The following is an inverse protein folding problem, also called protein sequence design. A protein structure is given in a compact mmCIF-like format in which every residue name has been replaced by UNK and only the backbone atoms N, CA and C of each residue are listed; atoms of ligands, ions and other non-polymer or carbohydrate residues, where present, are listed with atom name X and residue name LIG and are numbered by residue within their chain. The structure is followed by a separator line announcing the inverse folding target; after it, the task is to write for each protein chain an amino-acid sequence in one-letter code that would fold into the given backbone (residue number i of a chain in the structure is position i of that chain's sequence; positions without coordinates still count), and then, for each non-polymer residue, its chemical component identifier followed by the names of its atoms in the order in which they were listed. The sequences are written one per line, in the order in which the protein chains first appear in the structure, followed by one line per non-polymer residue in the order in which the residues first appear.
data_IF_453792712841
#
_entry.id   IF_453792712841
#
_cell.length_a   1.000
_cell.length_b   1.000
_cell.length_c   1.000
_cell.angle_alpha   90.00
_cell.angle_beta   90.00
_cell.angle_gamma   90.00
#
_symmetry.space_group_name_H-M   'P 1'
#
loop_
_entity.id
_entity.type
_entity.pdbx_description
1 polymer ?
#
# COMPACT_ATOMS: atom_id res chain seq x y z
N UNK A 1 14.13 2.13 -39.07
CA UNK A 1 13.31 2.82 -38.64
C UNK A 1 14.21 4.34 -37.91
N UNK A 2 13.35 5.42 -37.81
CA UNK A 2 13.62 6.64 -38.09
C UNK A 2 13.91 6.53 -36.34
N UNK A 3 15.37 7.13 -36.10
CA UNK A 3 15.57 7.30 -34.64
C UNK A 3 15.39 8.27 -34.02
N UNK A 4 14.76 7.75 -32.80
CA UNK A 4 13.72 8.33 -31.75
C UNK A 4 14.44 9.18 -30.81
N UNK A 5 13.57 10.16 -30.65
CA UNK A 5 14.25 11.67 -30.14
C UNK A 5 14.03 11.91 -28.54
N UNK A 6 15.02 11.70 -28.27
CA UNK A 6 15.00 12.08 -26.41
C UNK A 6 15.27 13.53 -26.18
N UNK A 7 14.61 14.11 -25.66
CA UNK A 7 15.27 15.75 -25.24
C UNK A 7 15.38 15.60 -23.41
N UNK A 8 16.90 15.66 -23.18
CA UNK A 8 17.32 15.71 -21.57
C UNK A 8 17.12 17.02 -20.97
N UNK A 9 16.75 17.64 -20.03
CA UNK A 9 16.78 18.53 -19.60
C UNK A 9 17.08 18.65 -18.15
N UNK A 10 18.56 19.72 -17.38
CA UNK A 10 19.07 19.50 -16.53
C UNK A 10 19.97 20.86 -15.99
N UNK A 11 19.57 21.03 -15.01
CA UNK A 11 20.87 22.31 -14.61
C UNK A 11 22.12 22.03 -14.64
N UNK A 12 22.30 20.67 -14.27
CA UNK A 12 24.01 20.10 -13.58
C UNK A 12 24.38 19.56 -15.10
N UNK A 13 25.60 20.11 -15.87
CA UNK A 13 25.69 19.36 -16.78
C UNK A 13 26.78 18.40 -17.21
N UNK A 14 26.76 17.82 -16.05
CA UNK A 14 27.66 16.26 -15.12
C UNK A 14 26.36 15.22 -15.21
N UNK A 15 25.19 15.49 -15.15
CA UNK A 15 23.62 14.95 -15.50
C UNK A 15 23.38 14.91 -16.73
N UNK A 16 23.44 15.81 -17.39
CA UNK A 16 23.02 16.09 -18.71
C UNK A 16 24.19 15.02 -19.78
N UNK A 17 25.54 15.23 -19.60
CA UNK A 17 26.30 14.24 -20.50
C UNK A 17 26.42 12.97 -19.89
N UNK A 18 26.05 12.89 -18.65
CA UNK A 18 25.80 11.36 -17.89
C UNK A 18 24.83 10.90 -19.06
N UNK A 19 23.52 11.62 -18.88
CA UNK A 19 22.16 10.95 -19.91
C UNK A 19 22.16 10.60 -20.99
N UNK A 20 22.89 12.00 -21.65
CA UNK A 20 23.15 11.88 -23.66
C UNK A 20 24.14 11.02 -24.16
N UNK A 21 25.23 10.25 -22.78
CA UNK A 21 26.14 9.06 -23.01
C UNK A 21 25.18 7.80 -23.12
N UNK A 22 24.37 7.59 -22.02
CA UNK A 22 23.44 6.58 -21.74
C UNK A 22 22.70 6.46 -22.89
N UNK A 23 22.02 7.11 -23.42
CA UNK A 23 20.66 6.80 -24.09
C UNK A 23 21.48 7.12 -25.61
N UNK A 24 22.76 7.54 -25.89
CA UNK A 24 23.48 7.45 -27.44
C UNK A 24 23.70 5.61 -27.51
N UNK A 25 24.03 5.33 -26.61
CA UNK A 25 24.67 4.06 -26.65
C UNK A 25 23.27 3.34 -26.89
N UNK A 26 22.22 3.40 -25.73
CA UNK A 26 20.70 2.72 -26.56
C UNK A 26 20.12 3.26 -27.88
N UNK A 27 20.93 3.72 -28.25
CA UNK A 27 20.55 4.19 -29.98
C UNK A 27 19.61 5.24 -29.41
N UNK A 28 19.12 6.39 -29.09
CA UNK A 28 18.46 6.94 -29.47
C UNK A 28 19.19 8.35 -29.24
N UNK A 29 18.76 9.36 -30.25
CA UNK A 29 19.16 10.68 -31.12
C UNK A 29 18.40 11.30 -29.44
N UNK A 30 19.58 12.22 -29.44
CA UNK A 30 19.82 12.75 -27.75
C UNK A 30 19.52 14.27 -28.06
N UNK A 31 18.92 15.08 -27.50
CA UNK A 31 18.90 16.77 -27.51
C UNK A 31 18.95 17.48 -25.98
N UNK A 32 20.17 18.30 -25.67
CA UNK A 32 19.88 18.49 -24.02
C UNK A 32 19.29 20.04 -24.24
N UNK A 33 18.79 20.61 -23.04
CA UNK A 33 18.83 21.95 -22.36
C UNK A 33 19.13 22.12 -20.77
N UNK A 34 19.68 22.84 -20.81
CA UNK A 34 20.29 23.69 -19.80
C UNK A 34 19.00 24.01 -18.76
N UNK A 35 17.74 24.48 -18.91
CA UNK A 35 16.46 25.09 -18.43
C UNK A 35 15.25 25.06 -19.14
N UNK A 36 14.30 25.34 -18.61
CA UNK A 36 12.85 25.28 -18.88
C UNK A 36 12.65 26.40 -19.77
N UNK A 37 13.10 27.14 -20.21
CA UNK A 37 13.17 27.88 -21.52
C UNK A 37 13.85 27.75 -22.91
N UNK A 38 15.39 27.45 -22.67
CA UNK A 38 15.00 26.55 -23.75
C UNK A 38 15.19 24.92 -24.04
N UNK A 39 14.33 24.60 -23.44
CA UNK A 39 13.43 23.06 -23.46
C UNK A 39 12.04 23.64 -24.39
N UNK A 40 11.75 24.33 -23.80
CA UNK A 40 9.96 25.09 -24.47
C UNK A 40 10.60 25.28 -25.92
N UNK A 41 11.64 26.38 -26.40
CA UNK A 41 12.10 26.15 -27.88
C UNK A 41 12.54 25.21 -28.42
N UNK A 42 13.32 24.03 -27.65
CA UNK A 42 13.07 22.96 -28.68
C UNK A 42 12.21 21.96 -28.66
N UNK A 43 11.70 22.09 -27.55
CA UNK A 43 10.24 21.17 -27.68
C UNK A 43 9.56 21.35 -28.92
N UNK A 44 8.71 23.22 -29.29
CA UNK A 44 8.38 23.86 -30.79
C UNK A 44 9.12 22.72 -31.41
N UNK A 45 10.51 23.07 -31.57
CA UNK A 45 11.08 22.92 -32.86
C UNK A 45 10.99 21.30 -33.47
N UNK A 46 11.19 20.46 -32.27
CA UNK A 46 12.29 19.33 -32.80
C UNK A 46 10.64 17.96 -32.23
N UNK A 47 9.68 18.40 -31.64
CA UNK A 47 8.88 17.68 -31.50
C UNK A 47 9.45 15.81 -30.47
N UNK A 48 10.16 16.14 -29.71
CA UNK A 48 10.94 15.11 -29.17
C UNK A 48 9.57 13.75 -28.92
N UNK A 49 10.20 12.47 -29.32
CA UNK A 49 9.45 11.29 -28.68
C UNK A 49 9.08 11.51 -27.17
N UNK A 50 10.26 11.74 -26.51
CA UNK A 50 10.46 11.41 -25.05
C UNK A 50 10.90 12.64 -24.39
N UNK A 51 10.13 13.21 -23.71
CA UNK A 51 11.11 14.55 -22.19
C UNK A 51 11.31 14.16 -21.34
N UNK A 52 12.54 14.01 -20.66
CA UNK A 52 13.29 13.95 -19.64
C UNK A 52 14.08 14.96 -18.84
N UNK A 53 13.30 15.71 -17.34
CA UNK A 53 13.64 16.82 -16.86
C UNK A 53 13.59 17.14 -15.75
N UNK A 54 14.79 17.59 -15.05
CA UNK A 54 14.15 18.10 -13.48
C UNK A 54 13.41 18.53 -13.04
N UNK A 55 12.96 18.03 -12.17
CA UNK A 55 11.87 19.09 -10.97
C UNK A 55 12.47 19.99 -10.57
N UNK A 56 13.69 20.30 -9.97
CA UNK A 56 14.53 21.34 -9.84
C UNK A 56 15.49 21.94 -10.45
N UNK A 57 14.95 23.25 -11.23
CA UNK A 57 15.82 23.93 -11.95
C UNK A 57 15.56 25.35 -11.97
N UNK A 58 16.98 26.25 -11.91
CA UNK A 58 16.78 27.57 -11.95
C UNK A 58 15.48 28.07 -12.99
N UNK A 59 15.10 29.11 -12.42
CA UNK A 59 13.93 29.60 -13.37
C UNK A 59 12.61 29.33 -13.40
N UNK A 60 12.59 28.35 -14.17
CA UNK A 60 11.37 27.24 -14.07
C UNK A 60 11.57 25.71 -13.56
N UNK A 61 10.73 25.36 -13.18
CA UNK A 61 10.72 24.09 -12.45
C UNK A 61 10.27 23.22 -13.39
N UNK A 62 10.29 22.03 -13.13
CA UNK A 62 9.90 20.83 -13.85
C UNK A 62 8.06 20.57 -13.65
N UNK A 63 7.75 21.11 -12.63
CA UNK A 63 6.41 20.87 -12.62
C UNK A 63 5.54 22.43 -13.64
N UNK A 64 6.32 23.50 -13.27
CA UNK A 64 5.64 24.39 -14.83
C UNK A 64 6.06 23.99 -16.01
N UNK A 65 6.90 22.82 -16.07
CA UNK A 65 7.46 23.06 -17.56
C UNK A 65 6.09 21.77 -18.23
N UNK A 66 6.05 20.98 -17.31
CA UNK A 66 4.81 20.04 -17.54
C UNK A 66 3.44 20.61 -17.83
N UNK A 67 2.99 21.61 -17.26
CA UNK A 67 2.31 22.35 -17.01
C UNK A 67 1.73 22.99 -18.67
N UNK A 68 2.98 23.68 -18.98
CA UNK A 68 2.90 24.29 -20.17
C UNK A 68 2.53 23.22 -21.49
N UNK A 69 3.33 22.27 -21.25
CA UNK A 69 3.67 21.37 -22.86
C UNK A 69 1.97 20.83 -22.55
N UNK A 70 1.01 20.75 -21.43
CA UNK A 70 -0.27 20.44 -21.80
C UNK A 70 -0.97 21.58 -21.89
N UNK A 71 -0.82 22.44 -21.84
CA UNK A 71 -1.07 23.66 -21.99
C UNK A 71 -0.90 23.90 -23.43
N UNK A 72 -0.11 23.74 -23.75
CA UNK A 72 0.63 23.82 -25.56
C UNK A 72 -0.28 22.77 -26.61
N UNK A 73 -0.66 21.48 -25.90
CA UNK A 73 -1.49 20.56 -26.37
C UNK A 73 -0.53 18.87 -26.78
N UNK A 74 0.30 19.46 -26.79
CA UNK A 74 1.96 18.06 -27.18
C UNK A 74 1.53 17.04 -25.76
N UNK A 75 1.54 15.67 -26.87
CA UNK A 75 1.28 14.65 -26.56
C UNK A 75 2.47 13.66 -26.06
N UNK A 76 3.60 14.90 -26.04
CA UNK A 76 5.00 14.37 -25.70
C UNK A 76 5.07 13.44 -24.63
N UNK A 77 5.37 12.50 -23.84
CA UNK A 77 5.50 11.53 -22.84
C UNK A 77 6.42 12.14 -21.87
N UNK A 78 6.91 12.69 -20.59
CA UNK A 78 7.69 13.67 -19.74
C UNK A 78 7.88 12.66 -18.31
N UNK A 79 9.00 12.62 -18.25
CA UNK A 79 9.29 11.73 -17.39
C UNK A 79 10.16 12.90 -16.42
N UNK A 80 9.68 12.95 -15.25
CA UNK A 80 10.39 13.83 -13.69
C UNK A 80 11.68 13.22 -13.41
N UNK A 81 12.33 14.34 -13.36
CA UNK A 81 13.97 13.34 -12.64
C UNK A 81 13.42 14.48 -11.02
N UNK A 82 14.00 14.02 -9.87
CA UNK A 82 13.98 14.44 -8.40
C UNK A 82 15.22 13.76 -7.82
N UNK A 83 15.46 15.00 -6.80
CA UNK A 83 16.36 14.44 -5.72
C UNK A 83 15.81 14.25 -4.60
N UNK A 84 14.37 14.08 -4.52
CA UNK A 84 13.95 14.00 -3.39
C UNK A 84 12.56 12.96 -3.77
N UNK A 85 12.28 11.45 -3.56
CA UNK A 85 11.16 10.81 -3.77
C UNK A 85 10.53 10.88 -2.54
N UNK A 86 9.76 12.40 -2.67
CA UNK A 86 8.65 12.35 -1.43
C UNK A 86 7.10 11.91 -1.96
N UNK A 87 6.23 11.79 -0.89
CA UNK A 87 4.86 11.25 -1.44
C UNK A 87 4.34 12.28 -2.42
N UNK A 88 4.46 13.29 -2.05
CA UNK A 88 3.85 15.02 -2.78
C UNK A 88 4.67 15.21 -4.19
N UNK A 89 5.72 14.63 -3.85
CA UNK A 89 6.49 14.96 -5.40
C UNK A 89 5.96 14.06 -6.47
N UNK A 90 6.00 12.59 -6.15
CA UNK A 90 5.39 11.49 -6.16
C UNK A 90 3.61 11.59 -7.09
N UNK A 91 2.83 11.87 -5.90
CA UNK A 91 1.53 12.20 -6.20
C UNK A 91 1.47 13.21 -7.27
N UNK A 92 2.02 14.62 -7.29
CA UNK A 92 1.82 15.48 -8.19
C UNK A 92 2.45 15.38 -9.24
N UNK A 93 3.42 14.92 -9.59
CA UNK A 93 4.11 14.33 -10.88
C UNK A 93 2.74 13.69 -11.65
N UNK A 94 2.03 12.79 -11.05
CA UNK A 94 1.02 12.09 -12.03
C UNK A 94 -0.15 12.44 -12.32
N UNK A 95 -0.50 13.42 -10.68
CA UNK A 95 -1.59 14.43 -11.47
C UNK A 95 -1.38 15.61 -12.16
N UNK A 96 -0.52 15.41 -12.06
CA UNK A 96 0.10 17.16 -13.44
C UNK A 96 0.88 16.17 -14.81
N UNK A 97 -0.27 14.56 -15.04
CA UNK A 97 0.21 14.09 -16.30
C UNK A 97 1.39 13.70 -16.99
N UNK A 98 2.47 13.52 -15.88
CA UNK A 98 3.85 13.07 -16.05
C UNK A 98 3.87 11.59 -16.45
N UNK A 99 4.45 11.02 -17.44
CA UNK A 99 4.44 9.77 -17.87
C UNK A 99 4.88 9.00 -16.27
N UNK A 100 5.73 9.19 -15.92
CA UNK A 100 5.94 8.43 -14.42
C UNK A 100 7.39 9.89 -14.14
N UNK A 101 7.70 9.60 -12.91
CA UNK A 101 9.30 9.78 -12.47
C UNK A 101 10.19 8.64 -11.88
N UNK A 102 11.44 9.45 -11.71
CA UNK A 102 12.63 8.34 -11.10
C UNK A 102 12.97 9.35 -10.24
N UNK A 103 13.82 9.11 -8.92
CA UNK A 103 14.53 9.57 -8.11
C UNK A 103 15.65 8.85 -8.09
N UNK A 104 16.95 10.33 -8.03
CA UNK A 104 18.16 10.38 -7.92
C UNK A 104 19.13 10.27 -7.05
N UNK A 105 19.99 9.11 -6.96
CA UNK A 105 20.18 8.18 -7.59
C UNK A 105 19.26 6.74 -7.94
N UNK A 106 19.45 6.88 -9.45
CA UNK A 106 18.59 5.95 -9.86
C UNK A 106 19.58 4.73 -10.68
N UNK A 107 19.06 3.00 -10.70
CA UNK A 107 19.47 2.09 -11.35
C UNK A 107 19.30 2.79 -13.08
N UNK A 108 20.53 2.18 -13.29
CA UNK A 108 20.20 2.18 -14.97
C UNK A 108 19.43 1.19 -15.85
N UNK A 109 19.38 0.54 -15.09
CA UNK A 109 18.35 -0.40 -15.77
C UNK A 109 17.31 -0.14 -15.80
N UNK A 110 16.52 0.35 -14.93
CA UNK A 110 15.32 0.90 -14.46
C UNK A 110 15.11 1.76 -15.39
N UNK A 111 15.93 2.76 -15.43
CA UNK A 111 15.92 4.08 -16.66
C UNK A 111 15.53 3.77 -17.56
N UNK A 112 16.97 2.95 -18.27
CA UNK A 112 16.29 2.32 -19.96
C UNK A 112 15.07 1.83 -19.99
N UNK A 113 15.06 0.67 -19.07
CA UNK A 113 13.35 0.24 -19.21
C UNK A 113 12.29 0.97 -19.11
N UNK A 114 12.37 2.26 -18.40
CA UNK A 114 10.97 3.38 -18.33
C UNK A 114 11.33 4.47 -19.88
N UNK A 115 12.52 4.78 -19.81
CA UNK A 115 12.19 5.40 -21.16
C UNK A 115 11.74 4.84 -22.60
N UNK A 116 12.32 3.43 -22.51
CA UNK A 116 11.59 2.31 -23.77
C UNK A 116 10.20 2.36 -23.53
N UNK A 117 9.42 2.63 -21.99
CA UNK A 117 8.51 2.70 -22.10
C UNK A 117 7.83 3.82 -22.86
N UNK A 118 7.97 4.79 -22.37
CA UNK A 118 7.60 6.09 -22.55
C UNK A 118 7.70 6.01 -24.62
N UNK A 119 8.91 5.97 -25.14
CA UNK A 119 9.13 6.06 -26.61
C UNK A 119 7.84 5.31 -27.07
N UNK A 120 7.42 3.92 -26.76
CA UNK A 120 6.38 2.51 -27.09
C UNK A 120 5.02 3.62 -27.33
N UNK A 121 5.09 4.30 -25.91
CA UNK A 121 3.91 5.27 -26.06
C UNK A 121 3.52 5.75 -26.51
N UNK A 122 4.75 7.26 -26.69
CA UNK A 122 4.57 7.72 -27.88
C UNK A 122 4.21 7.74 -29.20
N UNK A 123 4.24 6.46 -29.92
CA UNK A 123 4.08 5.42 -30.79
C UNK A 123 1.91 5.12 -30.56
N UNK A 124 1.52 4.92 -29.79
CA UNK A 124 0.46 4.95 -29.48
C UNK A 124 -0.55 6.19 -28.97
N UNK A 125 -0.65 6.55 -30.05
CA UNK A 125 -1.60 8.45 -29.91
C UNK A 125 -2.74 8.00 -28.76
N UNK A 126 -3.08 7.99 -28.10
CA UNK A 126 -3.95 7.76 -26.80
C UNK A 126 -4.59 9.12 -26.10
N UNK A 127 -5.01 10.34 -26.61
CA UNK A 127 -5.38 11.18 -25.93
C UNK A 127 -5.84 10.91 -24.43
N UNK A 128 -5.11 11.17 -23.77
CA UNK A 128 -5.49 11.51 -21.96
C UNK A 128 -5.74 13.27 -21.94
N UNK A 129 -6.90 13.14 -21.50
CA UNK A 129 -7.89 14.72 -21.46
C UNK A 129 -7.62 14.15 -19.79
N UNK A 130 -6.69 15.42 -18.81
CA UNK A 130 -7.28 15.36 -17.59
C UNK A 130 -7.98 17.12 -17.43
N UNK A 131 -8.37 16.70 -16.35
CA UNK A 131 -9.58 17.75 -15.69
C UNK A 131 -8.11 19.43 -15.06
N UNK A 132 -8.36 20.36 -15.24
CA UNK A 132 -7.57 21.39 -14.34
C UNK A 132 -7.50 20.68 -13.49
N UNK A 133 -6.37 20.79 -13.16
CA UNK A 133 -5.82 20.97 -11.46
C UNK A 133 -5.39 21.80 -10.70
N UNK A 134 -6.09 22.17 -9.17
CA UNK A 134 -6.13 23.20 -8.51
C UNK A 134 -4.51 22.68 -7.62
N UNK A 135 -3.48 23.21 -7.55
CA UNK A 135 -2.43 22.56 -6.38
C UNK A 135 -2.54 22.94 -5.07
N UNK A 136 -3.55 22.38 -4.20
CA UNK A 136 -3.12 22.75 -2.35
C UNK A 136 -3.33 21.31 -1.62
N UNK A 137 -2.07 20.31 -1.29
CA UNK A 137 -2.13 19.36 -0.84
C UNK A 137 -2.96 19.33 0.53
N UNK A 138 -3.61 18.52 1.02
CA UNK A 138 -4.50 18.45 1.81
C UNK A 138 -3.27 16.89 2.93
N UNK A 139 -3.24 17.31 4.13
CA UNK A 139 -2.64 16.84 5.56
C UNK A 139 -2.83 15.11 5.74
N UNK A 140 -2.57 14.62 4.98
CA UNK A 140 -2.65 12.70 4.95
C UNK A 140 -0.71 12.62 4.54
N UNK A 141 0.19 12.32 5.64
CA UNK A 141 1.39 11.90 5.78
C UNK A 141 1.52 10.62 5.44
N UNK A 142 1.43 10.29 4.70
CA UNK A 142 2.24 8.37 3.88
C UNK A 142 3.60 8.57 4.02
N UNK A 143 3.99 7.35 4.86
CA UNK A 143 5.43 7.60 5.09
C UNK A 143 5.94 6.39 4.29
N UNK A 144 7.04 6.69 3.54
CA UNK A 144 7.96 5.34 3.05
C UNK A 144 8.45 5.80 1.80
N UNK A 145 9.98 5.25 1.68
CA UNK A 145 10.18 5.73 0.02
C UNK A 145 10.71 4.88 -0.70
N UNK A 146 10.56 3.25 0.27
CA UNK A 146 10.79 2.19 -1.14
C UNK A 146 9.93 2.24 -2.32
N UNK A 147 11.02 1.05 -3.17
CA UNK A 147 10.47 1.66 -4.66
C UNK A 147 8.98 1.14 -4.54
N UNK A 148 8.55 -0.09 -3.61
CA UNK A 148 6.76 -0.65 -3.62
C UNK A 148 6.01 0.43 -2.99
N UNK A 149 6.59 1.44 -2.40
CA UNK A 149 5.63 2.81 -1.97
C UNK A 149 5.85 4.11 -2.81
N UNK A 150 6.69 3.80 -3.42
CA UNK A 150 6.12 4.79 -4.76
C UNK A 150 5.65 4.79 -5.95
N UNK A 151 5.18 3.10 -6.06
CA UNK A 151 4.72 2.81 -6.98
C UNK A 151 3.22 3.03 -5.97
N UNK A 152 2.97 2.68 -5.18
CA UNK A 152 1.77 3.27 -4.42
C UNK A 152 1.61 4.53 -4.94
N UNK A 153 1.85 5.45 -4.30
CA UNK A 153 2.24 6.89 -4.63
C UNK A 153 1.53 7.36 -5.93
N UNK A 154 2.25 6.75 -6.52
CA UNK A 154 2.23 6.92 -8.52
C UNK A 154 0.84 6.35 -8.79
N UNK A 155 0.35 4.97 -8.26
CA UNK A 155 -1.24 5.29 -8.56
C UNK A 155 -2.34 5.88 -8.23
N UNK A 156 -1.70 6.20 -6.30
CA UNK A 156 -2.53 6.84 -5.95
C UNK A 156 -2.81 8.45 -6.94
N UNK A 157 -2.14 8.99 -7.16
CA UNK A 157 -1.38 10.26 -8.25
C UNK A 157 -2.75 10.04 -9.57
N UNK A 158 -2.39 9.03 -10.09
CA UNK A 158 -2.87 8.72 -11.12
C UNK A 158 -4.60 8.67 -11.18
N UNK A 159 -4.84 7.69 -10.02
CA UNK A 159 -6.66 7.72 -9.96
C UNK A 159 -6.78 8.97 -8.98
N UNK A 160 -6.08 9.82 -8.93
CA UNK A 160 -6.71 10.72 -7.60
C UNK A 160 -8.44 11.56 -8.35
N UNK A 161 -7.68 12.26 -9.67
CA UNK A 161 -9.45 12.91 -9.98
C UNK A 161 -10.44 12.13 -10.58
N UNK A 162 -9.98 10.66 -11.20
CA UNK A 162 -10.83 9.57 -11.82
C UNK A 162 -11.96 9.71 -11.06
N UNK A 163 -13.38 9.56 -11.17
CA UNK A 163 -14.36 9.10 -10.54
C UNK A 163 -14.31 7.50 -10.39
N UNK A 164 -13.26 6.70 -11.05
CA UNK A 164 -13.29 5.35 -11.06
C UNK A 164 -13.01 4.41 -9.37
N UNK A 165 -13.81 3.57 -9.44
CA UNK A 165 -13.86 2.91 -7.82
C UNK A 165 -12.62 2.70 -8.07
N UNK A 166 -12.09 2.51 -6.58
CA UNK A 166 -10.77 1.94 -6.68
C UNK A 166 -10.99 0.98 -5.55
N UNK A 167 -10.38 -0.39 -5.43
CA UNK A 167 -10.05 -1.58 -4.53
C UNK A 167 -8.30 -1.63 -3.92
N UNK A 168 -8.23 -1.02 -2.69
CA UNK A 168 -6.91 -1.23 -2.17
C UNK A 168 -7.36 -2.46 -1.20
N UNK A 169 -6.10 -3.06 -1.53
CA UNK A 169 -5.86 -4.97 -1.47
C UNK A 169 -4.86 -4.41 -0.37
N UNK A 170 -4.41 -5.18 1.39
CA UNK A 170 -3.35 -5.19 1.71
C UNK A 170 -3.43 -5.76 2.61
N UNK A 171 -2.36 -6.81 3.83
CA UNK A 171 -2.38 -6.73 5.02
C UNK A 171 -3.26 -5.97 6.11
N UNK A 172 -3.70 -6.95 7.19
CA UNK A 172 -4.03 -5.65 8.28
C UNK A 172 -3.03 -4.64 8.86
N UNK A 173 -3.40 -3.46 8.86
CA UNK A 173 -2.20 -2.47 9.44
C UNK A 173 -1.08 -2.29 8.96
N UNK A 174 -0.96 -2.50 7.40
CA UNK A 174 -0.37 -1.73 5.95
C UNK A 174 -0.73 -0.54 5.65
N UNK A 175 -1.57 0.19 6.19
CA UNK A 175 -1.88 1.67 5.88
C UNK A 175 -3.16 1.87 4.96
N UNK A 176 -4.28 0.84 4.58
CA UNK A 176 -5.36 0.97 3.62
C UNK A 176 -5.83 2.43 3.66
N UNK A 177 -6.60 2.86 5.18
CA UNK A 177 -7.28 3.67 5.21
C UNK A 177 -6.27 5.32 4.92
N UNK A 178 -5.21 5.45 4.83
CA UNK A 178 -4.28 6.09 4.70
C UNK A 178 -4.17 6.50 3.40
N UNK A 179 -3.99 5.32 2.50
CA UNK A 179 -4.25 5.58 0.88
C UNK A 179 -5.80 6.18 0.60
N UNK A 180 -6.73 5.27 1.13
CA UNK A 180 -7.81 6.04 0.93
C UNK A 180 -8.32 7.77 1.22
N UNK A 181 -7.48 7.64 2.04
CA UNK A 181 -7.77 9.26 3.08
C UNK A 181 -6.90 9.78 1.55
N UNK A 182 -5.80 9.91 1.06
CA UNK A 182 -4.82 10.22 0.39
C UNK A 182 -5.54 10.25 -0.97
N UNK A 183 -6.09 9.70 -1.90
CA UNK A 183 -6.67 9.49 -3.05
C UNK A 183 -7.37 10.42 -3.03
N UNK A 184 -8.27 10.64 -1.77
CA UNK A 184 -9.63 12.03 -1.67
C UNK A 184 -9.09 13.08 -1.31
N UNK A 185 -8.14 13.42 -0.48
CA UNK A 185 -7.40 14.54 -0.23
C UNK A 185 -6.65 15.17 -1.81
N UNK A 186 -6.14 14.20 -2.38
CA UNK A 186 -5.65 14.23 -3.64
C UNK A 186 -6.45 14.66 -5.15
N UNK A 187 -7.79 14.79 -4.87
CA UNK A 187 -9.11 14.39 -5.63
C UNK A 187 -9.43 15.77 -5.89
N UNK A 188 -10.37 15.94 -6.81
CA UNK A 188 -11.19 17.24 -6.93
C UNK A 188 -12.18 17.12 -5.66
N UNK A 189 -12.75 16.51 -5.73
CA UNK A 189 -13.68 16.25 -4.39
C UNK A 189 -13.03 16.24 -3.15
N UNK A 190 -11.41 17.10 -2.78
CA UNK A 190 -10.85 16.92 -1.30
C UNK A 190 -11.78 17.31 -0.42
N UNK A 191 -12.52 18.67 -1.00
CA UNK A 191 -13.43 19.86 0.18
C UNK A 191 -14.60 19.02 0.40
N UNK A 192 -14.61 18.10 -0.06
CA UNK A 192 -15.98 17.10 -0.24
C UNK A 192 -16.35 16.54 1.10
N UNK A 193 -17.60 15.89 1.19
CA UNK A 193 -17.15 14.64 2.74
C UNK A 193 -16.37 13.90 2.00
N UNK A 194 -15.83 12.96 2.77
CA UNK A 194 -15.31 11.79 3.05
C UNK A 194 -16.09 10.78 4.28
N UNK A 195 -16.32 10.11 3.98
CA UNK A 195 -17.55 9.46 4.70
C UNK A 195 -16.53 8.04 4.82
N UNK A 196 -16.22 7.47 5.85
CA UNK A 196 -15.81 5.68 6.33
C UNK A 196 -16.78 4.90 6.67
N UNK A 197 -17.34 3.89 6.45
CA UNK A 197 -17.41 3.09 7.08
C UNK A 197 -16.72 1.31 7.79
N UNK A 198 -16.62 0.87 8.38
CA UNK A 198 -16.01 -0.35 8.15
C UNK A 198 -17.26 -1.19 8.60
N UNK A 199 -16.97 -2.44 7.63
CA UNK A 199 -18.05 -3.29 7.39
C UNK A 199 -18.15 -4.70 8.36
N UNK A 200 -17.11 -4.66 8.82
CA UNK A 200 -16.77 -6.01 10.16
C UNK A 200 -17.57 -5.74 11.32
N UNK A 201 -17.43 -4.54 12.03
CA UNK A 201 -17.80 -4.00 13.44
C UNK A 201 -19.56 -3.74 13.16
N UNK A 202 -19.63 -4.30 12.37
CA UNK A 202 -21.12 -4.12 12.33
C UNK A 202 -22.40 -5.72 11.79
N UNK A 203 -22.96 -5.69 12.75
CA UNK A 203 -23.85 -6.85 12.16
C UNK A 203 -25.12 -6.27 11.09
N UNK A 204 -24.94 -7.59 10.00
CA UNK A 204 -25.38 -6.97 8.81
C UNK A 204 -26.91 -5.63 8.79
N UNK A 205 -27.47 -6.26 9.72
CA UNK A 205 -28.46 -5.44 9.64
C UNK A 205 -28.70 -3.75 10.12
N UNK A 206 -27.29 -3.99 10.97
CA UNK A 206 -27.13 -2.35 11.42
C UNK A 206 -26.39 -1.60 10.24
N UNK A 207 -25.30 -2.70 9.86
CA UNK A 207 -24.67 -2.38 8.53
C UNK A 207 -25.63 -1.72 7.23
N UNK A 208 -26.43 -2.28 7.15
CA UNK A 208 -28.10 -2.00 6.21
C UNK A 208 -28.25 -0.85 6.46
N UNK A 209 -28.90 -0.31 7.80
CA UNK A 209 -29.51 1.01 7.41
C UNK A 209 -28.53 2.31 8.09
N UNK A 210 -27.32 1.94 8.45
CA UNK A 210 -26.28 2.85 8.45
C UNK A 210 -25.61 3.10 6.94
N UNK A 211 -25.80 2.25 6.07
CA UNK A 211 -25.20 2.80 4.71
C UNK A 211 -26.62 3.12 4.17
N UNK A 212 -27.43 2.74 4.08
CA UNK A 212 -28.50 3.36 3.25
C UNK A 212 -29.63 4.41 4.18
N UNK A 213 -29.54 4.10 5.16
CA UNK A 213 -30.79 4.68 6.27
C UNK A 213 -31.77 4.33 6.44
N UNK A 214 -32.94 4.51 6.85
CA UNK A 214 -34.05 3.94 7.10
C UNK A 214 -35.29 5.08 7.41
N UNK A 215 -36.39 4.59 6.89
CA UNK A 215 -37.76 5.15 7.20
C UNK A 215 -38.37 5.03 8.72
N UNK A 216 -39.29 5.94 9.04
CA UNK A 216 -39.72 5.45 10.51
C UNK A 216 -40.93 4.46 10.24
N UNK A 217 -40.67 3.46 11.23
CA UNK A 217 -41.66 2.21 11.32
C UNK A 217 -40.78 0.95 10.81
N UNK A 218 -39.80 1.30 9.89
CA UNK A 218 -38.76 0.19 9.10
C UNK A 218 -38.44 -1.07 10.17
N UNK A 219 -38.57 -0.86 11.52
CA UNK A 219 -38.26 -1.69 11.96
C UNK A 219 -38.38 -1.31 13.75
N UNK A 220 -38.53 -2.65 14.85
CA UNK A 220 -38.60 -2.18 15.66
C UNK A 220 -37.92 -1.35 16.48
N UNK A 221 -38.02 -0.12 16.92
CA UNK A 221 -36.89 1.20 17.68
C UNK A 221 -36.82 1.97 15.67
N UNK A 222 -37.43 1.94 14.78
CA UNK A 222 -37.34 3.30 14.24
C UNK A 222 -38.24 3.83 14.37
N UNK A 223 -38.15 5.08 15.61
CA UNK A 223 -39.19 5.80 16.21
C UNK A 223 -38.68 7.38 15.29
N UNK A 224 -37.80 7.63 14.27
CA UNK A 224 -37.53 8.96 13.32
C UNK A 224 -36.90 7.97 12.29
N UNK A 225 -36.96 8.44 10.79
CA UNK A 225 -36.46 8.72 9.46
C UNK A 225 -34.70 9.15 9.79
N UNK A 226 -33.89 8.47 9.64
CA UNK A 226 -32.34 8.15 9.69
C UNK A 226 -31.36 8.38 8.10
N UNK A 227 -31.03 9.43 8.02
CA UNK A 227 -30.17 9.60 6.49
C UNK A 227 -28.61 8.49 6.67
N UNK A 228 -28.47 8.14 5.46
CA UNK A 228 -27.75 6.40 5.34
C UNK A 228 -26.64 7.12 5.09
N UNK A 229 -25.43 7.04 5.29
CA UNK A 229 -24.01 7.22 4.80
C UNK A 229 -23.50 7.52 3.39
N UNK A 230 -24.35 6.84 2.87
CA UNK A 230 -24.24 7.24 1.09
C UNK A 230 -25.20 8.63 0.66
N UNK A 231 -25.94 9.34 1.62
CA UNK A 231 -27.15 10.25 1.56
C UNK A 231 -25.22 11.70 2.18
N UNK A 232 -24.93 10.96 3.01
CA UNK A 232 -24.08 12.17 4.19
C UNK A 232 -22.93 11.87 2.88
N UNK A 233 -22.27 11.06 1.57
CA UNK A 233 -21.74 11.03 1.22
C UNK A 233 -21.63 11.77 -0.08
N UNK A 234 -22.76 12.37 -0.54
CA UNK A 234 -23.15 12.88 -1.73
C UNK A 234 -22.12 13.75 -2.28
N UNK A 235 -21.78 13.45 -3.02
CA UNK A 235 -21.03 14.54 -4.00
C UNK A 235 -19.20 14.38 -3.65
N UNK A 236 -19.34 13.76 -2.64
CA UNK A 236 -18.45 13.48 -2.08
C UNK A 236 -17.34 11.88 -2.07
N UNK A 237 -16.80 11.39 -1.32
CA UNK A 237 -16.33 9.59 -1.51
C UNK A 237 -16.56 9.16 -0.21
N UNK A 238 -17.35 7.92 -0.36
CA UNK A 238 -17.27 6.78 0.57
C UNK A 238 -16.54 5.64 0.31
N UNK A 239 -15.84 5.15 1.44
CA UNK A 239 -14.69 4.48 1.76
C UNK A 239 -15.18 3.39 2.76
N UNK A 240 -15.33 2.31 2.45
CA UNK A 240 -15.55 1.00 2.95
C UNK A 240 -14.34 0.31 3.18
N UNK A 241 -13.90 0.10 4.69
CA UNK A 241 -13.16 -0.50 5.21
C UNK A 241 -13.79 -2.16 5.31
N UNK A 242 -12.80 -3.11 5.00
CA UNK A 242 -13.18 -4.17 4.96
C UNK A 242 -14.30 -5.19 4.60
N UNK A 243 -14.18 -4.43 3.04
CA UNK A 243 -15.82 -4.96 2.19
C UNK A 243 -15.38 -6.11 1.76
N UNK A 244 -14.82 -7.26 2.06
CA UNK A 244 -14.96 -8.66 2.17
C UNK A 244 -15.82 -9.28 2.99
N UNK A 245 -16.13 -8.51 4.12
CA UNK A 245 -16.61 -9.27 5.19
C UNK A 245 -18.31 -8.97 4.74
N UNK A 246 -19.19 -8.06 4.23
CA UNK A 246 -20.59 -8.48 3.46
C UNK A 246 -21.12 -9.32 3.54
N UNK A 247 -22.71 -9.50 4.16
CA UNK A 247 -23.13 -10.67 3.66
C UNK A 247 -23.89 -10.30 2.04
N UNK A 248 -24.23 -11.65 1.65
CA UNK A 248 -24.36 -11.27 -0.26
C UNK A 248 -25.75 -10.41 -0.54
N UNK A 249 -26.38 -10.73 0.72
CA UNK A 249 -27.72 -9.82 0.78
C UNK A 249 -27.11 -8.11 0.55
N UNK A 250 -25.98 -7.31 1.38
CA UNK A 250 -25.60 -6.43 1.21
C UNK A 250 -24.97 -6.07 0.34
N UNK A 251 -24.32 -7.19 0.01
CA UNK A 251 -23.60 -6.96 -1.89
C UNK A 251 -24.76 -6.66 -2.49
N UNK A 252 -25.58 -7.39 -2.69
CA UNK A 252 -26.57 -7.23 -4.34
C UNK A 252 -27.34 -5.46 -4.17
N UNK A 253 -27.68 -5.12 -2.75
CA UNK A 253 -27.78 -3.22 -2.47
C UNK A 253 -26.72 -2.84 -2.94
N UNK A 254 -25.63 -3.02 -2.63
CA UNK A 254 -24.64 -2.17 -2.83
C UNK A 254 -24.15 -2.45 -4.16
N UNK A 255 -24.41 -3.39 -5.15
CA UNK A 255 -24.00 -3.28 -6.22
C UNK A 255 -24.98 -2.31 -7.28
N UNK A 256 -26.47 -2.30 -6.65
CA UNK A 256 -27.60 -1.33 -7.62
C UNK A 256 -26.91 -0.29 -6.69
N UNK A 257 -26.54 -0.04 -5.56
CA UNK A 257 -25.79 2.15 -5.57
C UNK A 257 -25.17 2.01 -6.47
N UNK A 258 -24.21 1.09 -6.89
CA UNK A 258 -22.72 1.58 -7.42
C UNK A 258 -23.10 1.84 -8.56
N UNK A 259 -23.65 0.83 -9.73
CA UNK A 259 -24.19 0.83 -10.82
C UNK A 259 -25.33 1.51 -11.34
N UNK A 260 -26.74 1.85 -10.64
CA UNK A 260 -27.62 2.83 -10.89
C UNK A 260 -26.90 4.16 -10.08
N UNK A 261 -26.46 4.37 -9.08
CA UNK A 261 -25.80 5.26 -8.59
C UNK A 261 -27.79 6.24 -7.66
N UNK A 262 -28.39 4.93 -7.06
CA UNK A 262 -29.55 5.47 -6.70
C UNK A 262 -29.58 4.14 -5.27
N UNK A 263 -30.59 4.14 -4.77
CA UNK A 263 -30.74 2.79 -3.14
C UNK A 263 -31.96 3.76 -3.28
N UNK A 264 -32.55 3.24 -2.08
CA UNK A 264 -33.92 3.19 -1.67
C UNK A 264 -33.62 2.91 0.35
N UNK A 265 -34.07 3.24 1.33
CA UNK A 265 -34.09 3.47 2.54
C UNK A 265 -34.58 2.21 2.91
N UNK A 266 -33.89 1.18 4.22
CA UNK A 266 -34.20 0.54 4.94
C UNK A 266 -36.29 0.76 5.00
N UNK A 267 -37.30 -0.12 4.69
CA UNK A 267 -38.39 -0.25 4.91
C UNK A 267 -39.32 1.11 3.97
N UNK A 268 -37.85 2.28 3.07
CA UNK A 268 -39.04 3.40 2.06
C UNK A 268 -39.29 2.67 1.06
N UNK A 269 -40.02 3.01 -0.18
CA UNK A 269 -40.54 3.27 -1.32
C UNK A 269 -39.99 4.42 -2.11
N UNK A 270 -39.27 5.64 -1.51
CA UNK A 270 -38.31 6.65 -2.55
C UNK A 270 -37.52 5.95 -2.83
N UNK A 271 -36.51 5.98 -3.89
CA UNK A 271 -35.63 6.24 -4.29
C UNK A 271 -34.69 7.84 -4.68
N UNK A 272 -33.44 7.27 -4.08
CA UNK A 272 -32.66 8.23 -3.81
C UNK A 272 -31.23 8.31 -4.73
N UNK A 273 -30.87 9.48 -5.63
CA UNK A 273 -29.90 9.63 -6.07
C UNK A 273 -29.15 9.92 -6.16
N UNK A 274 -27.97 9.10 -6.05
CA UNK A 274 -26.39 10.22 -4.80
C UNK A 274 -25.85 10.30 -5.91
N UNK A 275 -24.41 11.27 -6.06
CA UNK A 275 -23.27 10.80 -6.81
C UNK A 275 -22.30 11.13 -5.98
N UNK A 276 -22.24 9.25 -5.53
CA UNK A 276 -20.52 9.58 -4.73
C UNK A 276 -19.13 8.71 -5.59
N UNK A 277 -18.35 9.15 -5.05
CA UNK A 277 -17.09 8.38 -5.61
C UNK A 277 -16.84 7.37 -4.68
N UNK A 278 -16.38 6.15 -4.77
CA UNK A 278 -16.34 5.01 -4.15
C UNK A 278 -14.91 4.40 -4.11
N UNK A 279 -14.39 4.24 -2.61
CA UNK A 279 -12.88 3.63 -2.53
C UNK A 279 -13.56 2.23 -1.75
N UNK A 280 -12.90 1.31 -1.99
CA UNK A 280 -13.22 -0.06 -1.16
C UNK A 280 -11.63 -0.49 -0.68
N UNK A 281 -11.67 -0.79 0.70
CA UNK A 281 -10.69 -1.73 0.83
C UNK A 281 -10.89 -3.13 1.86
N UNK A 282 -9.85 -3.99 1.86
CA UNK A 282 -10.00 -5.68 2.06
C UNK A 282 -8.44 -6.16 2.34
N UNK A 283 -8.65 -6.93 2.96
CA UNK A 283 -7.43 -7.90 3.54
C UNK A 283 -7.55 -9.25 2.46
N UNK A 284 -8.80 -9.25 2.55
CA UNK A 284 -9.06 -10.75 1.36
C UNK A 284 -8.62 -11.25 0.13
N UNK A 285 -8.43 -11.85 -0.27
CA UNK A 285 -8.52 -12.24 -1.77
C UNK A 285 -9.84 -12.22 -2.29
N UNK A 286 -10.68 -10.98 -2.66
CA UNK A 286 -11.70 -11.08 -3.17
C UNK A 286 -12.09 -11.90 -4.26
N UNK A 287 -11.16 -12.34 -5.37
CA UNK A 287 -11.00 -13.61 -6.14
C UNK A 287 -11.23 -15.02 -5.65
N UNK A 288 -10.73 -15.08 -4.88
CA UNK A 288 -10.81 -16.09 -4.02
C UNK A 288 -12.35 -16.83 -3.27
N UNK A 289 -12.81 -15.28 -2.78
CA UNK A 289 -14.27 -15.33 -2.09
C UNK A 289 -15.29 -15.12 -3.26
N UNK A 290 -14.39 -14.93 -3.90
CA UNK A 290 -15.87 -15.20 -5.53
C UNK A 290 -16.11 -16.54 -5.80
N UNK A 291 -15.10 -17.87 -5.69
CA UNK A 291 -15.14 -18.85 -6.32
C UNK A 291 -15.28 -19.37 -5.07
N UNK A 292 -14.93 -19.15 -3.83
CA UNK A 292 -15.78 -19.91 -2.18
C UNK A 292 -17.12 -19.49 -2.68
N UNK A 293 -18.15 -18.39 -3.29
CA UNK A 293 -19.75 -18.19 -2.91
C UNK A 293 -19.68 -16.85 -2.27
N UNK A 294 -18.63 -16.77 -1.30
CA UNK A 294 -18.95 -15.70 -0.41
C UNK A 294 -19.24 -14.40 -0.52
N UNK A 295 -18.85 -13.99 -2.19
CA UNK A 295 -18.54 -12.64 -2.56
C UNK A 295 -19.28 -12.86 -4.25
N UNK A 296 -20.11 -12.28 -4.67
CA UNK A 296 -20.67 -11.61 -5.51
C UNK A 296 -19.50 -11.75 -6.64
N UNK A 297 -19.42 -11.78 -7.93
CA UNK A 297 -18.73 -11.45 -9.14
C UNK A 297 -19.18 -10.10 -9.46
N UNK A 298 -20.51 -9.87 -9.80
CA UNK A 298 -20.65 -8.97 -10.35
C UNK A 298 -20.16 -7.89 -9.56
N UNK A 299 -20.07 -7.95 -8.33
CA UNK A 299 -19.82 -6.61 -7.51
C UNK A 299 -18.39 -6.90 -7.24
N UNK A 300 -17.26 -7.66 -6.82
CA UNK A 300 -16.08 -7.80 -7.86
C UNK A 300 -16.13 -6.67 -8.87
N UNK A 301 -16.30 -7.41 -10.07
CA UNK A 301 -15.65 -6.36 -11.25
C UNK A 301 -16.06 -5.16 -11.45
N UNK A 302 -17.07 -4.41 -10.31
CA UNK A 302 -17.55 -3.21 -10.18
C UNK A 302 -16.75 -2.12 -9.30
N UNK A 303 -16.29 -2.89 -8.58
CA UNK A 303 -15.56 -2.82 -7.21
C UNK A 303 -13.87 -2.62 -7.75
N UNK A 304 -13.36 -3.49 -8.79
CA UNK A 304 -11.91 -3.47 -9.08
C UNK A 304 -11.63 -3.47 -10.62
N UNK A 305 -12.63 -1.81 -10.36
CA UNK A 305 -11.87 -0.93 -11.74
C UNK A 305 -10.38 -0.70 -11.79
N UNK A 306 -9.93 -0.60 -11.10
CA UNK A 306 -8.54 -0.11 -10.43
C UNK A 306 -8.35 -0.72 -8.87
N UNK A 307 -7.05 -1.12 -9.19
CA UNK A 307 -6.69 -2.01 -7.82
C UNK A 307 -4.58 -1.35 -7.62
N UNK A 308 -5.02 -1.35 -6.14
CA UNK A 308 -4.02 -0.42 -5.66
C UNK A 308 -3.51 -1.52 -4.58
N UNK A 309 -2.45 -2.28 -4.41
CA UNK A 309 -1.88 -3.71 -3.57
C UNK A 309 -0.77 -2.51 -2.84
N UNK A 310 -0.93 -2.56 -1.90
CA UNK A 310 -0.05 -2.32 -0.43
C UNK A 310 0.69 -3.37 0.33
N UNK A 311 2.24 -3.09 -0.27
CA UNK A 311 2.69 -4.06 0.27
C UNK A 311 2.78 -4.31 1.87
N UNK A 312 3.17 -5.87 2.51
CA UNK A 312 3.56 -5.83 3.81
C UNK A 312 4.42 -5.28 4.41
N UNK A 313 5.26 -4.71 5.73
CA UNK A 313 5.99 -4.13 5.83
C UNK A 313 7.35 -5.40 5.86
N UNK A 314 7.09 -6.43 5.88
CA UNK A 314 8.10 -7.66 5.71
C UNK A 314 9.12 -7.19 4.47
N UNK A 315 8.46 -6.68 3.29
CA UNK A 315 8.32 -6.41 1.49
C UNK A 315 9.35 -5.02 1.53
N UNK A 316 9.12 -4.03 2.75
CA UNK A 316 9.29 -2.45 2.66
C UNK A 316 10.39 -2.41 3.67
N UNK A 317 11.35 -3.34 4.25
CA UNK A 317 12.10 -3.34 5.35
C UNK A 317 13.10 -1.56 5.47
N UNK A 318 13.18 -1.39 4.17
CA UNK A 318 13.66 0.07 3.68
C UNK A 318 12.79 1.26 4.87
N UNK A 319 12.28 0.89 5.12
CA UNK A 319 10.73 1.80 5.52
C UNK A 319 10.51 2.77 7.08
N UNK A 320 10.95 1.02 7.67
CA UNK A 320 11.05 0.57 8.98
C UNK A 320 11.73 2.12 10.35
N UNK A 321 12.73 2.20 9.50
CA UNK A 321 13.38 3.37 10.54
C UNK A 321 13.29 4.59 9.92
N UNK A 322 11.99 5.07 8.71
CA UNK A 322 11.19 6.46 8.44
C UNK A 322 10.07 6.36 9.42
N UNK A 323 9.53 4.85 9.44
CA UNK A 323 8.21 4.82 10.44
C UNK A 323 8.30 5.36 11.48
N UNK A 324 9.58 4.47 11.69
CA UNK A 324 10.10 4.61 13.23
C UNK A 324 10.59 5.90 14.18
N UNK A 325 11.21 6.72 13.34
CA UNK A 325 11.20 8.06 13.33
C UNK A 325 10.75 9.09 13.57
N UNK A 326 9.13 8.55 12.70
CA UNK A 326 7.92 9.48 12.52
C UNK A 326 7.33 9.01 14.39
N UNK A 327 7.15 7.68 14.59
CA UNK A 327 6.05 7.42 15.44
C UNK A 327 6.99 7.87 17.05
N UNK A 328 8.59 7.75 17.20
CA UNK A 328 9.14 8.45 18.06
C UNK A 328 9.17 10.07 18.37
N UNK A 329 9.06 10.55 17.40
CA UNK A 329 8.77 11.85 16.79
C UNK A 329 7.03 12.19 17.29
N UNK A 330 5.85 11.61 16.80
CA UNK A 330 4.49 11.75 17.64
C UNK A 330 5.03 11.86 19.06
N UNK A 331 5.44 10.40 19.38
CA UNK A 331 4.39 9.65 21.07
C UNK A 331 5.49 10.54 22.27
N UNK A 332 6.43 10.94 21.51
CA UNK A 332 7.25 12.00 22.58
C UNK A 332 6.45 13.14 22.20
N UNK A 333 6.16 13.62 21.54
CA UNK A 333 5.23 14.96 21.79
C UNK A 333 4.06 14.54 22.67
N UNK A 334 3.54 13.45 22.25
CA UNK A 334 2.10 13.29 23.27
C UNK A 334 2.00 13.07 24.55
N UNK A 335 3.05 12.59 25.01
CA UNK A 335 3.35 11.80 26.19
C UNK A 335 4.47 12.42 27.52
N UNK A 336 5.19 13.75 26.27
CA UNK A 336 6.30 14.53 26.69
C UNK A 336 7.39 13.79 27.34
N UNK A 337 7.65 12.94 26.28
CA UNK A 337 9.23 12.52 26.52
C UNK A 337 10.21 13.03 25.64
N UNK A 338 10.75 12.35 26.31
CA UNK A 338 12.48 12.78 25.30
C UNK A 338 13.47 11.43 25.14
N UNK A 339 12.85 10.38 24.36
CA UNK A 339 13.13 9.37 24.03
C UNK A 339 14.04 9.88 22.48
N UNK A 340 15.64 9.62 22.44
CA UNK A 340 16.12 10.22 21.10
C UNK A 340 16.43 9.09 20.48
N UNK A 341 16.16 7.88 20.58
CA UNK A 341 16.00 6.63 19.68
C UNK A 341 16.34 5.15 20.14
N UNK A 342 16.77 4.06 19.69
CA UNK A 342 17.06 2.89 19.79
C UNK A 342 18.34 2.89 19.93
N UNK A 343 18.89 1.49 20.41
CA UNK A 343 19.76 1.41 20.53
C UNK A 343 20.60 0.88 19.03
N UNK A 344 21.94 0.22 18.95
CA UNK A 344 21.91 -0.61 17.75
C UNK A 344 21.14 -2.48 17.38
N UNK A 345 21.23 -2.65 18.58
CA UNK A 345 21.06 -4.35 18.90
C UNK A 345 19.44 -3.84 18.80
N UNK A 346 18.72 -3.18 19.11
CA UNK A 346 16.98 -2.64 19.26
C UNK A 346 16.68 -2.44 17.73
N UNK A 347 17.77 -1.78 17.22
CA UNK A 347 17.78 -1.59 15.59
C UNK A 347 17.62 -2.91 14.81
N UNK A 348 18.52 -3.35 14.90
CA UNK A 348 18.36 -4.62 14.25
C UNK A 348 17.20 -5.60 14.32
N UNK A 349 16.72 -5.77 15.62
CA UNK A 349 15.81 -6.39 16.16
C UNK A 349 14.53 -5.85 15.15
N UNK A 350 14.02 -4.48 15.30
CA UNK A 350 13.01 -3.89 14.79
C UNK A 350 13.62 -4.06 12.86
N UNK A 351 14.57 -4.25 12.44
CA UNK A 351 14.49 -4.84 10.97
C UNK A 351 14.31 -6.22 10.45
N UNK A 352 14.65 -6.99 11.65
CA UNK A 352 14.87 -8.30 11.46
C UNK A 352 13.67 -9.21 11.38
N UNK A 353 12.47 -7.97 11.94
CA UNK A 353 11.22 -8.72 12.52
C UNK A 353 10.18 -8.92 11.41
N UNK A 354 9.39 -9.52 11.44
CA UNK A 354 9.05 -9.77 10.09
C UNK A 354 6.91 -8.98 10.11
N UNK A 355 7.12 -8.76 11.27
CA UNK A 355 5.93 -7.64 11.12
C UNK A 355 4.44 -8.32 10.83
N UNK A 356 4.13 -9.19 11.17
CA UNK A 356 2.92 -9.74 10.82
C UNK A 356 1.57 -8.83 11.11
N UNK A 357 1.44 -7.92 12.33
CA UNK A 357 0.73 -6.61 12.15
C UNK A 357 0.91 -5.76 11.58
N UNK A 358 1.76 -5.37 10.57
CA UNK A 358 2.37 -4.82 10.06
C UNK A 358 2.32 -3.19 10.62
N UNK A 359 2.47 -2.17 9.93
CA UNK A 359 2.23 -0.54 10.29
C UNK A 359 2.01 -0.40 11.55
N UNK A 360 1.00 -0.81 11.97
CA UNK A 360 -0.06 -0.83 13.54
C UNK A 360 0.56 -1.64 14.36
N UNK A 361 0.97 -2.76 13.77
CA UNK A 361 1.91 -3.68 15.36
C UNK A 361 3.54 -2.35 15.16
N UNK A 362 3.91 -2.38 14.73
CA UNK A 362 5.27 -1.34 14.53
C UNK A 362 4.85 -0.05 15.16
N UNK A 363 3.83 0.59 15.00
CA UNK A 363 3.26 1.75 16.09
C UNK A 363 3.75 1.56 17.07
N UNK A 364 1.99 0.23 17.32
CA UNK A 364 1.93 -0.25 18.83
C UNK A 364 3.13 -0.37 19.96
N UNK A 365 4.09 -1.26 19.26
CA UNK A 365 5.49 -1.73 19.89
C UNK A 365 6.37 -0.26 19.93
N UNK A 366 6.74 1.01 19.14
CA UNK A 366 7.03 1.97 19.67
C UNK A 366 6.40 2.35 20.25
N UNK A 367 4.97 2.77 20.49
CA UNK A 367 4.40 3.66 21.37
C UNK A 367 4.52 3.22 23.05
N UNK A 368 4.78 1.44 23.30
CA UNK A 368 4.89 1.07 24.52
C UNK A 368 6.61 1.17 24.75
N UNK A 369 7.19 0.98 23.99
CA UNK A 369 8.49 1.38 24.32
C UNK A 369 8.96 2.60 24.99
N UNK A 370 8.21 3.83 24.33
CA UNK A 370 8.50 4.83 24.41
C UNK A 370 7.30 5.39 26.04
N UNK A 371 6.52 4.63 26.41
CA UNK A 371 5.49 4.56 27.70
C UNK A 371 6.72 4.36 28.63
N UNK A 372 7.54 2.93 28.06
CA UNK A 372 8.04 2.10 29.61
C UNK A 372 9.67 2.66 29.14
N UNK A 373 9.65 3.93 28.57
CA UNK A 373 11.31 4.13 28.71
C UNK A 373 11.82 4.38 30.10
N UNK A 374 12.51 3.70 30.54
CA UNK A 374 13.25 4.38 31.48
C UNK A 374 14.60 5.33 31.58
N UNK A 375 15.12 5.79 30.11
CA UNK A 375 16.13 6.55 29.96
C UNK A 375 15.92 6.77 28.45
N UNK A 376 17.07 7.70 27.77
CA UNK A 376 16.46 8.19 26.18
C UNK A 376 16.87 7.41 25.05
N UNK A 377 17.24 6.08 25.42
CA UNK A 377 18.16 4.99 24.40
C UNK A 377 16.63 4.03 24.82
N UNK A 378 15.79 3.38 24.21
CA UNK A 378 15.22 2.05 24.14
C UNK A 378 15.96 1.18 23.40
N UNK A 379 16.09 0.03 24.40
CA UNK A 379 16.93 -1.25 24.20
C UNK A 379 16.00 -2.29 23.93
N UNK A 380 16.48 -3.71 23.70
CA UNK A 380 15.95 -4.66 22.85
C UNK A 380 14.58 -5.19 23.73
N UNK A 381 15.21 -5.06 25.51
CA UNK A 381 14.20 -5.17 26.29
C UNK A 381 12.73 -4.30 26.18
N UNK A 382 12.92 -3.21 25.63
CA UNK A 382 11.93 -2.51 26.09
C UNK A 382 10.89 -2.46 24.74
N UNK A 383 11.34 -3.66 23.86
CA UNK A 383 10.38 -3.76 22.61
C UNK A 383 9.83 -4.47 23.27
N UNK A 384 9.87 -5.74 23.48
CA UNK A 384 8.61 -6.84 23.82
C UNK A 384 8.48 -7.77 22.78
N UNK A 385 9.34 -7.79 21.86
CA UNK A 385 9.43 -8.63 20.44
C UNK A 385 8.79 -9.49 20.87
N UNK A 386 7.44 -10.28 20.85
CA UNK A 386 7.79 -11.84 20.70
C UNK A 386 7.75 -12.47 19.79
N UNK A 387 8.96 -13.32 20.00
CA UNK A 387 10.14 -14.26 19.05
C UNK A 387 9.01 -15.65 18.90
N UNK A 388 7.44 -15.70 19.20
CA UNK A 388 7.11 -16.23 19.58
C UNK A 388 5.57 -17.25 18.99
N UNK A 389 5.97 -16.62 17.33
CA UNK A 389 4.70 -17.53 16.57
C UNK A 389 5.90 -18.94 15.91
N UNK A 390 6.80 -19.14 15.96
CA UNK A 390 7.58 -20.34 15.39
C UNK A 390 7.19 -21.41 16.63
N UNK A 391 6.76 -21.00 17.83
CA UNK A 391 6.78 -22.12 19.00
C UNK A 391 5.35 -22.35 19.55
N UNK A 392 4.14 -21.48 18.50
CA UNK A 392 3.01 -21.61 19.05
C UNK A 392 1.94 -22.32 17.98
N UNK A 393 3.02 -22.77 16.79
CA UNK A 393 2.61 -23.55 15.37
C UNK A 393 2.50 -24.94 16.17
N UNK A 394 3.49 -25.35 17.45
CA UNK A 394 3.39 -26.83 18.07
C UNK A 394 2.04 -26.59 18.87
N UNK A 395 1.53 -25.99 19.45
CA UNK A 395 0.66 -26.02 20.17
C UNK A 395 -0.42 -25.79 19.57
N UNK A 396 -0.90 -25.07 18.46
CA UNK A 396 -2.01 -24.91 17.63
C UNK A 396 -2.43 -26.25 17.11
N UNK A 397 -1.43 -26.63 16.03
CA UNK A 397 -1.64 -27.81 15.45
C UNK A 397 -2.01 -29.39 16.46
N UNK A 398 -1.61 -28.94 17.77
CA UNK A 398 -1.65 -30.40 18.63
C UNK A 398 -3.75 -30.00 19.24
N UNK A 399 -3.71 -28.62 18.98
CA UNK A 399 -5.64 -28.07 19.84
C UNK A 399 -6.40 -28.08 18.92
N UNK A 400 -5.98 -28.17 17.53
CA UNK A 400 -7.14 -27.76 16.67
C UNK A 400 -7.41 -29.07 16.09
N UNK A 401 -6.92 -30.21 15.76
CA UNK A 401 -7.19 -31.90 15.77
C UNK A 401 -7.61 -32.37 16.55
N UNK A 402 -9.21 -33.44 16.83
CA UNK A 402 -9.40 -34.04 18.12
C UNK A 402 -8.82 -35.32 18.08
N UNK A 403 -7.50 -35.17 17.92
CA UNK A 403 -6.49 -36.48 17.93
C UNK A 403 -6.55 -37.06 19.16
N UNK A 404 -5.93 -38.66 19.14
CA UNK A 404 -6.04 -39.20 20.69
C UNK A 404 -4.99 -39.06 21.34
N UNK A 405 -5.04 -38.87 22.67
CA UNK A 405 -3.78 -38.08 23.45
C UNK A 405 -2.77 -39.18 23.00
N UNK A 406 -2.61 -40.17 22.94
CA UNK A 406 -1.40 -41.38 21.59
C UNK A 406 -0.63 -40.95 20.66
N UNK A 407 -1.68 -40.05 20.38
CA UNK A 407 -0.90 -39.52 18.92
C UNK A 407 -0.40 -38.10 19.19
N UNK A 408 -0.97 -37.77 19.87
CA UNK A 408 -0.18 -35.97 20.61
C UNK A 408 0.89 -36.29 21.29
N UNK A 409 1.06 -37.59 21.95
CA UNK A 409 2.29 -37.96 22.83
C UNK A 409 3.01 -37.85 21.80
N UNK A 410 3.10 -39.15 21.01
CA UNK A 410 3.93 -39.80 19.53
C UNK A 410 4.83 -38.67 18.81
N UNK A 411 3.87 -37.34 18.80
CA UNK A 411 4.17 -36.23 17.88
C UNK A 411 4.97 -35.69 18.36
N UNK A 412 4.73 -34.95 19.73
CA UNK A 412 5.79 -34.46 20.40
C UNK A 412 6.79 -35.33 20.81
N UNK A 413 6.65 -36.37 20.65
CA UNK A 413 7.90 -37.20 20.95
C UNK A 413 8.81 -37.36 20.16
N UNK A 414 8.30 -37.51 18.60
CA UNK A 414 9.12 -37.48 17.59
C UNK A 414 9.82 -35.96 17.60
N UNK A 415 9.19 -34.97 17.48
CA UNK A 415 10.07 -34.05 17.41
C UNK A 415 11.35 -33.88 18.07
N UNK A 416 11.25 -34.22 19.56
CA UNK A 416 11.75 -33.87 20.98
C UNK A 416 13.04 -34.63 20.40
N UNK A 417 12.89 -35.95 20.05
CA UNK A 417 14.03 -36.53 19.54
C UNK A 417 14.47 -36.16 18.09
N UNK A 418 14.15 -35.68 17.57
CA UNK A 418 14.22 -35.04 15.80
C UNK A 418 15.00 -33.95 16.42
N UNK A 419 14.84 -33.22 17.25
CA UNK A 419 15.62 -31.47 17.57
C UNK A 419 16.97 -32.20 18.58
N UNK A 420 16.80 -33.28 19.41
CA UNK A 420 17.72 -33.59 20.09
C UNK A 420 19.13 -34.17 19.24
N UNK A 421 18.27 -35.40 18.10
CA UNK A 421 19.38 -35.78 16.83
C UNK A 421 19.88 -34.64 16.02
N UNK A 422 19.43 -33.96 15.70
CA UNK A 422 19.91 -32.57 14.88
C UNK A 422 21.33 -31.91 15.92
N UNK A 423 20.68 -31.31 16.95
CA UNK A 423 21.37 -30.40 18.00
C UNK A 423 23.19 -31.39 18.48
N UNK A 424 22.58 -32.89 18.31
CA UNK A 424 23.82 -33.79 18.64
C UNK A 424 24.78 -34.49 17.19
N UNK A 425 24.65 -34.26 15.87
CA UNK A 425 25.15 -34.41 14.79
C UNK A 425 24.80 -35.73 14.84
N UNK A 426 23.44 -36.02 15.00
CA UNK A 426 23.07 -37.59 14.53
C UNK A 426 23.53 -38.83 16.01
N UNK A 427 24.29 -38.12 16.89
CA UNK A 427 25.18 -39.17 17.75
C UNK A 427 24.10 -39.27 18.54
N UNK A 428 23.61 -41.03 18.35
CA UNK A 428 22.65 -41.38 19.18
C UNK A 428 22.98 -41.56 20.99
N UNK A 429 24.41 -41.89 21.67
CA UNK A 429 24.90 -41.61 22.38
C UNK A 429 24.79 -40.94 23.24
N UNK A 430 25.14 -38.81 22.63
CA UNK A 430 24.76 -37.62 23.15
C UNK A 430 23.51 -37.68 23.26
N UNK A 431 22.53 -37.66 22.32
CA UNK A 431 21.23 -37.90 22.44
C UNK A 431 20.48 -38.22 23.46
N UNK A 432 20.88 -40.08 23.68
CA UNK A 432 20.10 -40.46 25.05
C UNK A 432 20.74 -39.94 25.92
N UNK A 433 21.70 -39.57 26.13
CA UNK A 433 22.12 -38.37 27.34
C UNK A 433 21.75 -37.40 27.84
N UNK A 434 21.48 -36.48 26.55
CA UNK A 434 20.48 -35.42 27.13
C UNK A 434 19.36 -35.35 26.63
N UNK A 435 18.83 -36.71 26.49
CA UNK A 435 17.17 -36.88 26.54
C UNK A 435 17.00 -37.36 28.24
N UNK A 436 17.76 -37.86 28.69
CA UNK A 436 17.84 -38.35 30.36
C UNK A 436 17.37 -39.93 30.03
N UNK A 437 17.15 -40.60 28.88
CA UNK A 437 16.78 -42.29 28.98
C UNK A 437 17.81 -43.08 28.06
N UNK A 438 17.53 -44.06 28.36
CA UNK A 438 18.88 -45.14 28.20
C UNK A 438 18.64 -45.29 26.52
N UNK A 439 20.06 -46.11 25.90
CA UNK A 439 20.11 -45.95 24.49
C UNK A 439 19.04 -46.91 23.63
N UNK A 440 18.38 -48.14 24.58
CA UNK A 440 18.06 -49.11 23.91
C UNK A 440 16.58 -48.24 23.94
N UNK A 441 16.00 -47.58 25.12
CA UNK A 441 14.53 -46.84 24.82
C UNK A 441 14.60 -45.91 24.04
N UNK A 442 15.78 -44.95 23.55
CA UNK A 442 15.95 -44.62 22.27
C UNK A 442 15.64 -44.98 21.03
N UNK A 443 16.44 -46.25 20.90
CA UNK A 443 16.11 -46.98 19.24
C UNK A 443 14.79 -47.24 19.76
N UNK A 444 14.12 -48.01 20.73
CA UNK A 444 12.84 -48.36 20.27
C UNK A 444 12.01 -47.32 20.14
N UNK A 445 12.13 -46.47 20.97
CA UNK A 445 11.01 -45.03 20.53
C UNK A 445 11.47 -44.39 18.71
N UNK A 446 12.55 -44.47 18.50
CA UNK A 446 13.06 -44.09 16.85
C UNK A 446 12.35 -45.02 16.08
N UNK A 447 11.98 -46.30 16.35
CA UNK A 447 11.63 -47.62 15.68
C UNK A 447 10.28 -47.24 15.25
N UNK A 448 9.55 -47.21 16.34
CA UNK A 448 8.12 -46.97 17.05
C UNK A 448 7.83 -45.36 16.72
N UNK A 449 8.09 -44.57 16.16
CA UNK A 449 7.82 -43.35 15.61
C UNK A 449 8.52 -43.24 14.30
N UNK A 450 9.47 -43.96 13.51
CA UNK A 450 9.49 -44.29 12.07
C UNK A 450 10.86 -43.10 11.49
N UNK A 451 11.49 -43.13 12.98
CA UNK A 451 12.93 -42.39 12.58
C UNK A 451 14.14 -43.23 12.09
N UNK A 452 14.96 -43.13 11.06
CA UNK A 452 15.86 -43.71 10.15
C UNK A 452 17.13 -42.82 10.98
#
# INVERSE_FOLDING_TARGET
MKQKLVLVVDDEESVRQFLYDVLTDENYRVETAVNGEECLNKLLQLKPDVLITDIRMPERDGFSLLEKIKESGLNTPVILMTAFGTTEVAIRSMKLGAFDYIVKPFDLDEFLNLVKRAVAQSDTAVTFEPDKLTAEAGEVKLIGNSQAMQNVYKDIGRVADSNATVLIQGESGTGKELVARAIHSNSSRRHKPFIKINCANLPDSLLESELFGYEKGAFTGAGATKMGKFELAHEGTIFFDEIGEISLATQAKLLRAIQEKEFDRVGGTETIKVDVRILAATNRRLKQSVLEGVFREDLFFRLNVVNISIPPLRERKEDIPLLVAHFLAKYNKEFNRQVKGFSEEAKRMLMAYDWPGNVRELENVVERAIIMARGPILLPEDLELTAQEKDNLVWQNISGQNLPLKQIVADVERQVILKALQEHDWCRTSVARALGINRRSLYAKMKELGIE
#
